data_IF_250664075363
#
_entry.id   IF_250664075363
#
_cell.length_a   1.000
_cell.length_b   1.000
_cell.length_c   1.000
_cell.angle_alpha   90.00
_cell.angle_beta   90.00
_cell.angle_gamma   90.00
#
_symmetry.space_group_name_H-M   'P 1'
#
loop_
_entity.id
_entity.type
_entity.pdbx_description
1 polymer ?
#
# COMPACT_ATOMS: atom_id res chain seq x y z
N UNK A 1 3.17 -11.93 -21.09
CA UNK A 1 3.27 -11.81 -19.91
C UNK A 1 1.89 -12.17 -19.58
N UNK A 2 1.52 -12.87 -17.99
CA UNK A 2 0.35 -12.80 -17.99
C UNK A 2 -0.76 -12.09 -17.10
N UNK A 3 -1.49 -11.61 -17.60
CA UNK A 3 -2.42 -10.24 -16.98
C UNK A 3 -2.35 -9.90 -15.52
N UNK A 4 -2.58 -11.32 -14.53
CA UNK A 4 -2.41 -11.11 -13.36
C UNK A 4 -0.77 -10.45 -12.84
N UNK A 5 0.48 -10.39 -13.69
CA UNK A 5 1.65 -9.96 -13.46
C UNK A 5 1.62 -8.35 -13.33
N UNK A 6 0.95 -7.95 -14.28
CA UNK A 6 0.65 -6.82 -14.60
C UNK A 6 0.10 -5.64 -13.85
N UNK A 7 -1.06 -6.02 -12.99
CA UNK A 7 -2.22 -5.77 -12.69
C UNK A 7 -1.43 -5.65 -11.08
N UNK A 8 -0.87 -6.80 -10.63
CA UNK A 8 -0.37 -7.26 -9.17
C UNK A 8 0.84 -5.82 -9.29
N UNK A 9 1.48 -5.48 -10.15
CA UNK A 9 2.28 -4.52 -10.27
C UNK A 9 1.85 -3.28 -10.19
N UNK A 10 0.83 -3.07 -11.31
CA UNK A 10 0.27 -2.02 -10.96
C UNK A 10 -0.17 -1.61 -9.45
N UNK A 11 -0.91 -2.16 -8.94
CA UNK A 11 -1.54 -2.56 -7.38
C UNK A 11 -0.70 -1.86 -6.82
N UNK A 12 0.93 -2.62 -6.77
CA UNK A 12 1.88 -2.28 -5.84
C UNK A 12 2.31 -1.05 -6.07
N UNK A 13 2.67 -0.27 -7.09
CA UNK A 13 3.36 0.67 -7.20
C UNK A 13 2.10 2.09 -7.03
N UNK A 14 0.58 1.72 -7.21
CA UNK A 14 -0.23 2.19 -6.62
C UNK A 14 0.04 2.83 -5.36
N UNK A 15 0.06 1.35 -4.27
CA UNK A 15 0.06 1.25 -3.14
C UNK A 15 1.58 1.81 -2.32
N UNK A 16 2.44 1.82 -3.33
CA UNK A 16 3.59 2.30 -2.56
C UNK A 16 3.23 4.14 -2.79
N UNK A 17 2.41 4.94 -4.12
CA UNK A 17 2.50 6.00 -4.27
C UNK A 17 1.31 6.70 -3.03
N UNK A 18 0.47 5.47 -2.64
CA UNK A 18 -0.63 6.44 -1.46
C UNK A 18 0.29 6.35 -0.65
N UNK A 19 1.36 5.49 -0.32
CA UNK A 19 2.03 5.63 1.37
C UNK A 19 2.66 6.20 1.73
N UNK A 20 3.85 7.20 0.25
CA UNK A 20 4.48 8.18 0.10
C UNK A 20 3.78 9.34 0.18
N UNK A 21 2.66 9.58 -0.22
CA UNK A 21 1.42 10.30 0.05
C UNK A 21 1.27 10.92 1.35
N UNK A 22 1.63 10.00 2.67
CA UNK A 22 1.38 10.25 4.04
C UNK A 22 2.74 11.25 4.40
N UNK A 23 1.86 12.62 5.03
CA UNK A 23 3.02 13.63 5.38
C UNK A 23 3.59 13.05 6.88
N UNK A 24 2.47 12.36 7.61
CA UNK A 24 2.98 11.49 9.00
C UNK A 24 4.72 10.66 8.36
N UNK A 25 5.70 11.07 9.32
CA UNK A 25 6.48 10.01 8.90
C UNK A 25 6.49 7.97 9.55
N UNK A 26 5.92 7.96 10.45
CA UNK A 26 5.39 6.81 10.67
C UNK A 26 4.74 5.69 10.07
N UNK A 27 3.67 6.63 9.59
CA UNK A 27 2.76 6.11 8.58
C UNK A 27 3.21 5.81 7.08
N UNK A 28 4.19 6.39 7.21
CA UNK A 28 4.47 6.67 5.27
C UNK A 28 5.91 5.61 5.31
N UNK A 29 6.32 5.23 6.35
CA UNK A 29 7.17 4.44 6.43
C UNK A 29 6.53 2.89 6.87
N UNK A 30 5.60 3.03 7.58
CA UNK A 30 4.93 1.79 7.95
C UNK A 30 4.09 1.20 6.05
N UNK A 31 3.77 1.62 5.93
CA UNK A 31 3.02 1.46 5.08
C UNK A 31 3.68 0.89 3.53
N UNK A 32 4.77 2.16 3.32
CA UNK A 32 5.75 1.23 2.18
C UNK A 32 6.13 -0.09 2.58
N UNK A 33 7.00 0.06 4.32
CA UNK A 33 7.32 -1.44 4.61
C UNK A 33 6.37 -2.29 4.42
N UNK A 34 5.23 -2.34 4.67
CA UNK A 34 4.08 -3.24 5.37
C UNK A 34 3.89 -3.86 3.67
N UNK A 35 3.70 -2.86 2.55
CA UNK A 35 3.11 -2.67 1.23
C UNK A 35 4.53 -4.16 0.81
N UNK A 36 6.10 -3.56 0.85
CA UNK A 36 6.78 -4.86 0.26
C UNK A 36 6.85 -6.31 0.88
N UNK A 37 6.48 -6.31 2.32
CA UNK A 37 6.53 -6.98 2.78
C UNK A 37 5.49 -7.85 2.00
N UNK A 38 3.96 -7.58 2.45
CA UNK A 38 2.72 -8.11 1.78
C UNK A 38 3.54 -8.72 -0.06
N UNK A 39 3.48 -7.87 -0.67
CA UNK A 39 3.59 -8.42 -1.99
C UNK A 39 4.71 -9.38 -2.09
N UNK A 40 5.76 -9.37 -1.39
CA UNK A 40 6.89 -10.26 -1.54
C UNK A 40 6.17 -11.94 -0.90
N UNK A 41 5.80 -11.85 0.02
CA UNK A 41 5.02 -12.65 0.36
C UNK A 41 3.83 -13.61 -0.20
N UNK A 42 3.17 -12.53 -0.81
CA UNK A 42 2.33 -13.10 -2.12
C UNK A 42 2.72 -13.77 -3.41
N UNK A 43 4.15 -13.14 -3.87
CA UNK A 43 4.53 -13.06 -5.02
C UNK A 43 4.98 -15.19 -4.89
N UNK A 44 5.06 -15.74 -3.98
CA UNK A 44 5.12 -17.14 -4.20
C UNK A 44 4.21 -18.11 -4.27
N UNK A 45 2.66 -17.75 -4.08
CA UNK A 45 1.22 -18.27 -4.35
C UNK A 45 1.26 -18.60 -6.00
N UNK A 46 1.06 -19.64 -6.06
CA UNK A 46 0.75 -20.64 -7.38
C UNK A 46 -0.88 -21.19 -7.63
N UNK A 47 -1.73 -20.58 -6.25
CA UNK A 47 -2.58 -21.05 -6.54
C UNK A 47 -3.71 -19.95 -7.06
N UNK A 48 -4.41 -19.68 -7.95
CA UNK A 48 -5.15 -18.44 -8.93
C UNK A 48 -6.52 -18.16 -7.95
N UNK A 49 -7.14 -18.82 -7.12
CA UNK A 49 -8.24 -18.29 -6.40
C UNK A 49 -7.34 -17.80 -5.02
N UNK A 50 -6.50 -18.01 -4.77
CA UNK A 50 -5.86 -17.16 -3.44
C UNK A 50 -5.04 -16.20 -4.17
N UNK A 51 -4.56 -16.25 -5.26
CA UNK A 51 -4.03 -14.94 -5.90
C UNK A 51 -5.09 -13.94 -6.17
N UNK A 52 -5.84 -13.99 -6.89
CA UNK A 52 -7.41 -13.52 -7.01
C UNK A 52 -7.77 -12.38 -5.93
N UNK A 53 -8.19 -13.39 -4.44
CA UNK A 53 -8.52 -12.98 -2.71
C UNK A 53 -7.52 -11.95 -2.65
N UNK A 54 -6.34 -12.24 -2.87
CA UNK A 54 -5.03 -11.43 -2.23
C UNK A 54 -5.33 -9.93 -3.09
N UNK A 55 -5.59 -9.97 -4.06
CA UNK A 55 -5.36 -9.26 -5.76
C UNK A 55 -6.71 -7.92 -4.87
N UNK A 56 -8.10 -8.86 -4.60
CA UNK A 56 -9.35 -8.18 -3.86
C UNK A 56 -9.12 -7.47 -2.71
N UNK A 57 -8.16 -8.24 -1.82
CA UNK A 57 -8.31 -7.37 -0.52
C UNK A 57 -6.97 -6.25 -0.55
N UNK A 58 -5.64 -6.61 -1.36
CA UNK A 58 -5.12 -5.30 -1.87
C UNK A 58 -5.53 -3.86 -2.18
N UNK A 59 -6.75 -3.80 -3.19
CA UNK A 59 -7.64 -3.15 -4.03
C UNK A 59 -8.48 -2.23 -2.86
N UNK A 60 -8.83 -3.12 -1.81
CA UNK A 60 -9.90 -2.89 -0.71
C UNK A 60 -8.64 -2.01 0.31
N UNK A 61 -7.52 -2.40 0.77
CA UNK A 61 -6.65 -1.73 1.77
C UNK A 61 -5.83 -0.68 0.83
N UNK A 62 -5.80 -0.47 -0.54
CA UNK A 62 -5.26 0.78 -1.20
C UNK A 62 -6.84 1.75 -1.02
N UNK A 63 -8.04 1.49 -1.44
CA UNK A 63 -8.71 2.41 -1.00
C UNK A 63 -8.95 2.89 0.38
N UNK A 64 -8.91 2.21 1.32
CA UNK A 64 -8.84 2.47 3.15
C UNK A 64 -7.32 3.35 3.12
N UNK A 65 -6.48 3.31 2.20
CA UNK A 65 -5.11 4.31 2.42
C UNK A 65 -5.64 5.33 1.88
N UNK A 66 -6.38 5.53 0.70
CA UNK A 66 -6.57 7.10 0.22
C UNK A 66 -7.54 7.72 1.20
N UNK A 67 -8.66 7.28 1.46
CA UNK A 67 -9.26 7.70 2.95
C UNK A 67 -8.43 8.25 3.86
N UNK A 68 -7.46 7.21 4.33
CA UNK A 68 -6.95 7.92 5.38
C UNK A 68 -5.72 8.82 5.52
N UNK A 69 -5.18 9.15 4.50
CA UNK A 69 -4.56 10.15 3.68
C UNK A 69 -5.45 11.43 3.74
N UNK A 70 -6.43 11.49 3.41
CA UNK A 70 -7.59 12.76 3.55
C UNK A 70 -7.58 12.89 4.84
N UNK A 71 -7.99 11.93 6.23
CA UNK A 71 -7.91 12.38 7.13
C UNK A 71 -7.04 13.00 7.87
N UNK A 72 -5.69 12.80 7.86
CA UNK A 72 -4.65 12.83 7.75
C UNK A 72 -4.27 13.97 7.56
N UNK A 73 -4.34 14.56 6.29
CA UNK A 73 -4.11 15.96 5.82
C UNK A 73 -4.94 17.18 6.80
N UNK A 74 -6.40 16.47 7.00
CA UNK A 74 -7.31 17.48 7.81
C UNK A 74 -6.89 17.31 9.58
N UNK A 75 -6.67 16.36 9.66
CA UNK A 75 -5.73 16.82 11.64
C UNK A 75 -4.70 16.80 11.54
N UNK A 76 -3.73 16.63 10.30
CA UNK A 76 -2.22 17.21 10.70
C UNK A 76 -1.46 17.95 11.13
N UNK A 77 -0.85 18.50 11.99
CA UNK A 77 -0.65 19.47 13.06
C UNK A 77 0.93 20.00 12.71
N UNK A 78 2.14 19.12 13.23
CA UNK A 78 2.75 18.91 13.35
C UNK A 78 3.71 17.86 12.13
N UNK A 79 4.51 17.76 12.15
CA UNK A 79 6.11 17.39 11.79
C UNK A 79 6.69 16.36 13.17
N UNK A 80 7.00 15.25 12.71
CA UNK A 80 7.23 14.61 13.55
C UNK A 80 9.07 14.85 14.25
N UNK A 81 9.47 14.81 14.36
CA UNK A 81 10.81 15.47 15.32
C UNK A 81 11.78 14.33 14.64
N UNK A 82 12.00 13.30 14.28
CA UNK A 82 12.35 12.55 13.35
C UNK A 82 12.69 13.07 11.76
N UNK A 83 11.68 13.62 11.19
CA UNK A 83 11.83 14.21 10.12
C UNK A 83 12.86 15.31 10.20
N UNK A 84 14.26 16.08 9.77
CA UNK A 84 14.43 16.65 9.92
C UNK A 84 14.59 17.60 8.39
#
# INVERSE_FOLDING_TARGET
MSTHKIQVLQLFKETLRAGFGFKDYNFRNYIVRRAKEDFRKYSALTDQNEIAKQIQFAKEQLELLQRQKIIQNLYYQQKSIIEK
#
